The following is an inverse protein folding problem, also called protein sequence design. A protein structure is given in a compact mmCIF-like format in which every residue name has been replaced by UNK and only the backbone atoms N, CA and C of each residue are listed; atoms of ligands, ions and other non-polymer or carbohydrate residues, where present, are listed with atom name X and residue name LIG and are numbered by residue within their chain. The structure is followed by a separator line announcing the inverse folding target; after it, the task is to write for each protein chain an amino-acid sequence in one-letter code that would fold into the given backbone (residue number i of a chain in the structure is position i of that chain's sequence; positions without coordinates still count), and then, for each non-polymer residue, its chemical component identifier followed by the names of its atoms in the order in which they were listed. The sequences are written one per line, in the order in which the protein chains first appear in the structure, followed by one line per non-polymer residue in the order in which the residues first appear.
data_IF_006226609568
#
_entry.id   IF_006226609568
#
_cell.length_a   1.000
_cell.length_b   1.000
_cell.length_c   1.000
_cell.angle_alpha   90.00
_cell.angle_beta   90.00
_cell.angle_gamma   90.00
#
_symmetry.space_group_name_H-M   'P 1'
#
loop_
_entity.id
_entity.type
_entity.pdbx_description
1 polymer ?
#
# COMPACT_ATOMS: atom_id res chain seq x y z
N UNK A 1 5.13 22.80 10.34
CA UNK A 1 4.49 21.87 9.39
C UNK A 1 5.47 21.98 8.07
N UNK A 2 6.40 22.57 7.94
CA UNK A 2 7.13 22.46 6.23
C UNK A 2 8.51 21.94 6.71
N UNK A 3 9.17 20.74 6.59
CA UNK A 3 10.42 20.08 6.60
C UNK A 3 10.80 19.41 8.24
N UNK A 4 9.23 19.10 9.01
CA UNK A 4 8.95 18.47 9.57
C UNK A 4 8.21 17.35 10.10
N UNK A 5 8.42 16.04 9.97
CA UNK A 5 7.62 15.11 9.90
C UNK A 5 6.24 15.28 10.41
N UNK A 6 4.93 14.82 10.12
CA UNK A 6 3.45 14.87 10.32
C UNK A 6 2.98 13.40 9.76
N UNK A 7 2.66 13.11 10.56
CA UNK A 7 1.39 12.03 10.65
C UNK A 7 0.20 12.40 9.46
N UNK A 8 -0.35 11.39 8.49
CA UNK A 8 -0.79 11.72 7.53
C UNK A 8 -2.22 11.27 8.27
N UNK A 9 -3.19 11.62 7.43
CA UNK A 9 -4.72 11.22 7.66
C UNK A 9 -4.98 10.00 6.88
N UNK A 10 -5.58 8.54 7.61
CA UNK A 10 -5.37 7.27 7.90
C UNK A 10 -6.78 7.21 6.57
N UNK A 11 -6.53 5.99 5.86
CA UNK A 11 -7.98 5.58 5.56
C UNK A 11 -8.93 4.74 6.14
N UNK A 12 -10.08 4.14 5.88
CA UNK A 12 -10.98 4.19 6.57
C UNK A 12 -11.00 2.60 5.59
N UNK A 13 -11.43 1.37 5.72
CA UNK A 13 -11.80 0.45 5.25
C UNK A 13 -13.25 0.66 4.98
N UNK A 14 -13.58 0.22 3.67
CA UNK A 14 -15.08 0.34 3.21
C UNK A 14 -15.15 -1.18 2.52
N UNK A 15 -16.29 -1.78 2.13
CA UNK A 15 -16.62 -2.76 0.97
C UNK A 15 -17.49 -2.77 -0.16
N UNK A 16 -17.67 -1.53 -0.53
CA UNK A 16 -18.24 -1.13 -1.12
C UNK A 16 -18.28 0.53 -1.78
N UNK A 17 -17.91 0.53 -3.32
CA UNK A 17 -17.93 1.93 -3.34
C UNK A 17 -19.19 2.89 -3.26
N UNK A 18 -18.70 4.20 -2.39
CA UNK A 18 -19.29 4.88 -1.99
C UNK A 18 -20.61 5.46 -3.34
N UNK A 19 -21.67 6.23 -3.43
CA UNK A 19 -22.56 6.60 -4.20
C UNK A 19 -22.63 8.18 -3.98
N UNK A 20 -23.03 8.68 -5.05
CA UNK A 20 -22.57 10.32 -5.09
C UNK A 20 -21.46 11.08 -5.33
N UNK A 21 -22.08 12.33 -6.07
CA UNK A 21 -21.53 13.43 -6.70
C UNK A 21 -20.30 14.17 -5.88
N UNK A 22 -20.37 13.73 -4.55
CA UNK A 22 -19.44 13.88 -3.33
C UNK A 22 -18.36 13.25 -3.06
N UNK A 23 -17.90 12.12 -4.05
CA UNK A 23 -17.29 11.27 -3.84
C UNK A 23 -16.77 11.35 -5.55
N UNK A 24 -14.90 11.59 -5.10
CA UNK A 24 -14.35 10.69 -6.54
C UNK A 24 -13.89 9.62 -6.05
N UNK A 25 -12.96 9.22 -7.05
CA UNK A 25 -12.57 7.63 -7.06
C UNK A 25 -11.18 7.81 -7.79
N UNK A 26 -9.84 7.05 -6.76
CA UNK A 26 -8.09 6.85 -7.66
C UNK A 26 -8.66 5.96 -7.60
N UNK A 27 -7.27 5.17 -8.35
CA UNK A 27 -6.62 4.29 -8.29
C UNK A 27 -5.65 3.97 -6.63
N UNK A 28 -5.61 2.50 -5.66
CA UNK A 28 -5.20 2.65 -4.53
C UNK A 28 -3.92 1.98 -5.23
N UNK A 29 -2.65 2.79 -5.21
CA UNK A 29 -1.59 2.28 -5.89
C UNK A 29 -0.70 1.72 -4.63
N UNK A 30 -0.24 0.47 -4.92
CA UNK A 30 0.35 -0.28 -4.15
C UNK A 30 2.17 0.09 -4.03
N UNK A 31 2.36 0.58 -3.38
CA UNK A 31 3.52 1.60 -3.11
C UNK A 31 4.17 1.82 -1.57
N UNK A 32 4.44 2.70 -1.17
CA UNK A 32 4.12 3.26 0.40
C UNK A 32 3.87 4.90 0.18
N UNK A 33 2.89 4.97 1.18
CA UNK A 33 2.83 6.50 1.10
C UNK A 33 3.66 7.24 2.13
N UNK A 34 4.27 8.58 0.82
CA UNK A 34 4.76 9.50 1.41
C UNK A 34 4.49 10.67 1.23
N UNK A 35 5.22 11.96 2.26
CA UNK A 35 4.72 13.18 2.65
C UNK A 35 6.05 13.83 1.81
N UNK A 36 5.93 14.42 0.64
CA UNK A 36 6.61 15.06 -0.10
C UNK A 36 6.58 16.58 0.00
N UNK A 37 8.05 17.52 0.76
CA UNK A 37 8.04 18.61 1.26
C UNK A 37 9.29 19.37 0.04
N UNK A 38 8.73 20.86 -0.08
CA UNK A 38 9.51 21.21 -0.86
C UNK A 38 9.72 22.66 -0.61
N UNK A 39 11.02 22.68 -0.42
CA UNK A 39 10.90 24.30 0.22
C UNK A 39 12.13 24.93 -0.91
N UNK A 40 11.82 25.88 -1.35
CA UNK A 40 12.88 26.84 -2.67
C UNK A 40 13.58 25.91 -3.39
N UNK A 41 13.58 24.68 -3.76
CA UNK A 41 14.54 23.48 -4.45
C UNK A 41 14.86 22.52 -3.58
N UNK A 42 14.68 22.44 -2.37
CA UNK A 42 15.13 21.33 -1.80
C UNK A 42 13.56 20.63 -1.28
N UNK A 43 13.77 19.43 -1.39
CA UNK A 43 13.09 18.17 -1.23
C UNK A 43 13.29 17.27 0.12
N UNK A 44 12.55 17.30 0.66
CA UNK A 44 12.51 16.31 1.96
C UNK A 44 11.71 15.03 1.71
N UNK A 45 11.46 14.07 1.85
CA UNK A 45 10.27 13.18 1.96
C UNK A 45 10.45 11.94 2.81
N UNK A 46 9.17 12.32 3.59
CA UNK A 46 8.69 11.40 5.09
C UNK A 46 7.91 10.29 4.88
N UNK A 47 7.87 9.55 5.44
CA UNK A 47 7.34 7.99 5.45
C UNK A 47 5.82 8.51 6.31
N UNK A 48 4.70 7.85 6.06
CA UNK A 48 3.85 7.69 7.02
C UNK A 48 4.35 7.61 8.54
N UNK A 49 5.03 6.55 8.85
CA UNK A 49 5.84 6.49 10.17
C UNK A 49 6.71 7.40 10.79
N UNK A 50 6.75 8.97 10.00
CA UNK A 50 7.42 10.14 10.42
C UNK A 50 8.81 9.81 10.12
N UNK A 51 9.66 8.47 9.37
CA UNK A 51 11.09 8.45 9.20
C UNK A 51 11.42 9.72 7.36
N UNK A 52 12.29 10.37 7.80
CA UNK A 52 12.72 10.76 6.44
C UNK A 52 13.91 9.59 5.58
N UNK A 53 12.97 9.96 4.60
CA UNK A 53 14.10 8.44 3.77
C UNK A 53 14.47 9.65 2.40
N UNK A 54 14.50 11.12 2.19
CA UNK A 54 14.88 11.63 0.88
C UNK A 54 16.57 10.98 0.20
N UNK A 55 16.96 10.85 1.10
CA UNK A 55 19.04 9.71 0.26
C UNK A 55 17.93 8.54 -0.43
N UNK A 56 17.38 8.14 -0.11
CA UNK A 56 17.14 7.07 -0.61
C UNK A 56 15.84 7.48 -2.34
N UNK A 57 15.95 8.54 -2.45
CA UNK A 57 15.61 8.57 -3.67
C UNK A 57 15.87 9.90 -4.24
N UNK A 58 17.16 9.98 -4.66
CA UNK A 58 17.97 10.87 -5.41
C UNK A 58 17.63 11.50 -6.42
N UNK A 59 16.55 10.47 -7.48
CA UNK A 59 16.03 10.93 -8.64
C UNK A 59 15.15 12.27 -8.37
N UNK A 60 14.88 11.79 -7.32
CA UNK A 60 13.58 13.47 -7.13
C UNK A 60 13.92 14.52 -6.65
N UNK A 61 15.30 14.47 -6.48
CA UNK A 61 16.19 16.05 -5.83
C UNK A 61 16.17 16.53 -6.87
N UNK A 62 15.92 16.20 -8.33
CA UNK A 62 15.98 17.35 -9.74
C UNK A 62 14.79 17.90 -9.37
N UNK A 63 13.34 17.70 -9.02
CA UNK A 63 11.82 18.36 -9.17
C UNK A 63 11.97 19.75 -8.94
N UNK A 64 11.46 20.47 -9.86
CA UNK A 64 10.91 21.86 -9.67
C UNK A 64 9.74 22.54 -9.70
N UNK A 65 9.09 22.97 -9.05
CA UNK A 65 7.64 22.97 -8.82
C UNK A 65 7.79 24.49 -9.04
N UNK A 66 6.68 25.06 -9.22
CA UNK A 66 6.08 26.62 -9.76
C UNK A 66 6.30 27.23 -8.81
N UNK A 67 6.26 26.91 -7.04
CA UNK A 67 5.82 27.65 -5.81
C UNK A 67 7.17 27.56 -4.98
N UNK A 68 6.79 28.76 -3.79
CA UNK A 68 8.53 28.66 -2.93
C UNK A 68 8.09 27.52 -2.15
N UNK A 69 7.10 27.16 -1.61
CA UNK A 69 7.12 25.70 -0.65
C UNK A 69 5.71 25.17 -0.46
N UNK A 70 5.70 24.02 -0.71
CA UNK A 70 4.52 22.87 -0.56
C UNK A 70 5.34 21.93 0.58
N UNK A 71 3.54 21.42 0.64
CA UNK A 71 3.69 19.89 1.29
C UNK A 71 2.65 18.99 0.44
N UNK A 72 3.29 17.99 -0.37
CA UNK A 72 2.53 17.12 -1.25
C UNK A 72 2.16 15.55 -0.37
N UNK A 73 0.54 15.16 -0.39
CA UNK A 73 0.86 13.94 0.05
C UNK A 73 0.74 12.70 -0.94
N UNK A 74 1.19 11.67 -1.53
CA UNK A 74 1.36 11.14 -2.31
C UNK A 74 1.67 9.71 -1.66
N UNK A 75 1.79 8.65 -2.58
CA UNK A 75 2.12 7.07 -2.76
C UNK A 75 3.54 7.30 -3.35
N UNK A 76 4.72 6.80 -2.96
CA UNK A 76 5.78 6.52 -3.73
C UNK A 76 5.55 5.07 -4.52
N UNK A 77 5.66 4.95 -5.82
CA UNK A 77 5.60 3.97 -6.47
C UNK A 77 7.21 3.35 -7.22
N UNK A 78 7.11 2.35 -7.84
CA UNK A 78 8.08 1.67 -8.93
C UNK A 78 7.52 0.90 -9.36
N UNK A 79 7.81 1.52 -10.98
CA UNK A 79 7.46 0.61 -12.30
C UNK A 79 8.80 -0.70 -12.41
N UNK A 80 8.59 -2.34 -12.43
CA UNK A 80 9.76 -2.43 -12.97
C UNK A 80 9.87 -2.90 -14.61
N UNK A 81 8.67 -2.05 -15.24
CA UNK A 81 8.79 -2.20 -16.81
C UNK A 81 8.70 -3.95 -17.38
N UNK A 82 7.78 -4.82 -16.31
CA UNK A 82 7.94 -6.39 -17.04
C UNK A 82 6.69 -6.28 -17.31
N UNK A 83 5.46 -5.20 -16.97
CA UNK A 83 4.10 -5.31 -17.87
C UNK A 83 3.81 -4.70 -18.92
N UNK A 84 2.73 -4.59 -19.48
CA UNK A 84 2.19 -4.15 -20.20
C UNK A 84 0.46 -3.51 -20.01
N UNK A 85 -0.31 -2.92 -19.97
CA UNK A 85 0.32 -1.63 -19.21
C UNK A 85 1.10 -2.13 -17.92
N UNK A 86 2.49 -1.09 -17.75
CA UNK A 86 2.48 -0.79 -16.50
C UNK A 86 2.32 -0.74 -15.48
N UNK A 87 2.58 -1.97 -14.35
CA UNK A 87 1.78 -1.57 -13.13
C UNK A 87 2.87 -1.34 -12.01
N UNK A 88 2.42 -0.45 -11.08
CA UNK A 88 3.15 -0.36 -9.67
C UNK A 88 3.58 -2.32 -9.37
N UNK A 89 4.95 -2.26 -8.89
CA UNK A 89 5.55 -3.27 -8.52
C UNK A 89 6.19 -3.05 -6.79
N UNK A 90 5.40 -3.53 -5.74
CA UNK A 90 5.74 -3.21 -4.61
C UNK A 90 7.23 -3.56 -4.23
N UNK A 91 7.34 -5.39 -4.42
CA UNK A 91 8.40 -5.74 -4.54
C UNK A 91 9.59 -4.92 -5.04
N UNK A 92 9.50 -4.29 -6.32
CA UNK A 92 10.63 -3.48 -6.90
C UNK A 92 10.94 -2.28 -5.71
N UNK A 93 9.76 -1.76 -5.38
CA UNK A 93 10.08 -0.68 -4.26
C UNK A 93 10.45 -0.87 -3.14
N UNK A 94 9.86 -2.00 -2.55
CA UNK A 94 10.76 -2.23 -1.56
C UNK A 94 12.30 -2.74 -1.54
N UNK A 95 12.67 -3.31 -2.37
CA UNK A 95 14.55 -3.24 -2.86
C UNK A 95 14.75 -2.30 -2.61
N UNK A 96 14.06 -0.72 -3.35
CA UNK A 96 14.74 0.52 -3.39
C UNK A 96 14.38 1.44 -1.55
N UNK A 97 14.05 0.64 -1.15
CA UNK A 97 13.16 1.37 0.11
C UNK A 97 14.48 0.69 1.06
N UNK A 98 14.49 -0.74 1.23
CA UNK A 98 15.73 -1.13 2.35
C UNK A 98 16.98 -0.73 2.06
N UNK A 99 17.29 -0.37 0.87
CA UNK A 99 18.71 0.12 0.38
C UNK A 99 19.45 1.32 1.52
N UNK A 100 20.14 1.28 1.81
CA UNK A 100 21.24 2.26 2.84
C UNK A 100 22.23 2.96 2.22
N UNK A 101 23.18 1.85 0.98
CA UNK A 101 24.59 2.08 0.82
C UNK A 101 24.12 3.09 -0.74
N UNK A 102 24.82 4.32 -0.21
CA UNK A 102 24.56 5.82 -1.08
C UNK A 102 25.23 4.75 -3.06
N UNK A 103 26.19 4.29 -3.17
CA UNK A 103 26.76 3.71 -4.45
C UNK A 103 25.59 2.74 -4.99
N UNK A 104 25.21 1.88 -4.48
CA UNK A 104 24.25 0.66 -4.90
C UNK A 104 22.70 2.21 -5.01
N UNK A 105 22.43 2.70 -4.31
CA UNK A 105 21.47 3.77 -4.50
C UNK A 105 21.23 4.24 -6.26
N UNK A 106 22.69 4.91 -6.22
CA UNK A 106 23.04 5.52 -7.57
C UNK A 106 22.86 4.87 -8.80
N UNK A 107 22.94 3.31 -8.52
CA UNK A 107 23.32 2.38 -9.37
C UNK A 107 22.16 1.86 -10.07
N UNK A 108 21.13 1.75 -9.03
CA UNK A 108 19.70 1.43 -9.19
C UNK A 108 18.64 2.46 -9.47
N UNK A 109 18.74 3.14 -9.21
CA UNK A 109 17.88 4.16 -9.68
C UNK A 109 17.66 3.95 -10.57
N UNK A 110 18.21 3.73 -11.69
CA UNK A 110 18.11 4.45 -13.45
C UNK A 110 17.21 2.34 -13.74
N UNK A 111 17.57 1.78 -13.19
CA UNK A 111 17.19 0.42 -13.47
C UNK A 111 15.94 0.34 -12.83
N UNK A 112 15.26 1.04 -11.39
CA UNK A 112 13.90 0.70 -10.82
C UNK A 112 13.58 1.83 -10.61
N UNK A 113 13.90 3.26 -11.54
CA UNK A 113 13.04 4.80 -11.19
C UNK A 113 11.91 4.42 -9.94
N UNK A 114 12.14 5.48 -9.20
CA UNK A 114 10.87 5.71 -8.27
C UNK A 114 9.52 6.41 -8.94
N UNK A 115 8.23 6.88 -8.72
CA UNK A 115 7.97 7.65 -8.76
C UNK A 115 6.97 8.31 -7.87
N UNK A 116 6.51 9.59 -7.58
CA UNK A 116 5.76 9.81 -6.71
C UNK A 116 4.43 10.41 -7.20
N UNK A 117 3.43 9.44 -6.95
CA UNK A 117 1.89 9.97 -7.66
C UNK A 117 1.30 11.19 -6.27
N UNK A 118 1.15 12.14 -6.36
CA UNK A 118 0.67 13.10 -5.38
C UNK A 118 -1.23 13.17 -5.46
N UNK A 119 -1.54 13.19 -4.28
CA UNK A 119 -2.66 12.94 -4.44
C UNK A 119 -4.06 14.11 -3.46
N UNK A 120 -3.03 14.73 -2.61
CA UNK A 120 -3.60 15.80 -2.22
C UNK A 120 -2.15 16.90 -1.62
N UNK A 121 -2.47 17.89 -1.55
CA UNK A 121 -1.51 19.35 -0.96
C UNK A 121 -2.12 19.55 0.24
N UNK A 122 -1.05 19.76 1.49
CA UNK A 122 -1.15 19.86 3.00
C UNK A 122 -0.91 21.46 3.40
N UNK A 123 -0.30 21.85 1.91
CA UNK A 123 0.59 23.70 2.31
C UNK A 123 1.00 24.08 0.94
N UNK A 124 0.80 25.21 0.92
CA UNK A 124 1.64 26.19 0.34
C UNK A 124 1.65 27.73 0.15
N UNK A 125 2.85 27.87 -0.19
CA UNK A 125 3.31 29.20 0.15
C UNK A 125 3.00 29.91 1.68
N UNK A 126 2.92 29.27 2.39
CA UNK A 126 2.94 29.76 3.76
C UNK A 126 1.98 29.43 4.48
N UNK A 127 1.00 29.11 3.75
CA UNK A 127 -0.27 28.64 4.28
C UNK A 127 -0.83 27.46 4.35
N UNK A 128 -1.48 26.88 5.59
CA UNK A 128 -1.94 25.61 5.42
C UNK A 128 -3.15 25.10 4.92
N UNK A 129 -3.33 24.39 4.15
CA UNK A 129 -4.70 24.13 3.37
C UNK A 129 -5.67 23.10 3.74
N UNK A 130 -5.30 22.26 5.26
CA UNK A 130 -6.09 21.15 6.04
C UNK A 130 -7.23 21.38 6.00
N UNK A 131 -7.51 22.80 6.21
CA UNK A 131 -8.78 23.08 6.66
C UNK A 131 -9.52 23.45 5.48
N UNK A 132 -9.01 23.65 4.29
CA UNK A 132 -9.90 23.56 2.75
C UNK A 132 -10.48 22.14 2.45
N UNK A 133 -12.06 22.37 1.77
CA UNK A 133 -12.64 20.95 1.18
C UNK A 133 -11.47 19.97 0.40
N UNK A 134 -11.71 19.36 -0.12
CA UNK A 134 -10.43 18.64 -0.75
C UNK A 134 -10.76 18.92 -2.21
N UNK A 135 -11.85 19.32 -2.50
CA UNK A 135 -12.04 19.86 -3.98
C UNK A 135 -10.91 20.87 -4.51
N UNK A 136 -10.93 22.17 -3.57
CA UNK A 136 -9.95 23.55 -3.55
C UNK A 136 -8.49 23.19 -3.28
N UNK A 137 -8.70 21.59 -2.47
CA UNK A 137 -6.72 21.20 -2.57
C UNK A 137 -6.69 20.34 -4.11
N UNK A 138 -7.16 19.93 -4.50
CA UNK A 138 -7.04 19.04 -5.81
C UNK A 138 -6.96 20.17 -6.87
N UNK A 139 -7.85 21.32 -6.94
CA UNK A 139 -7.95 21.91 -8.10
C UNK A 139 -6.34 22.51 -7.77
N UNK A 140 -5.98 23.59 -6.75
CA UNK A 140 -4.73 23.57 -6.39
C UNK A 140 -3.45 22.36 -6.60
N UNK A 141 -3.54 21.42 -6.25
CA UNK A 141 -2.48 20.49 -6.59
C UNK A 141 -2.36 20.38 -8.10
N UNK A 142 -3.22 20.00 -8.84
CA UNK A 142 -3.38 19.94 -10.95
C UNK A 142 -2.66 21.12 -10.97
N UNK A 143 -2.62 23.10 -10.59
CA UNK A 143 -2.02 23.61 -11.05
C UNK A 143 -0.81 23.87 -10.85
N UNK A 144 -0.05 22.93 -9.52
CA UNK A 144 1.46 23.44 -9.23
C UNK A 144 2.11 21.88 -10.00
N UNK A 145 2.00 20.71 -9.96
CA UNK A 145 1.95 19.96 -10.37
C UNK A 145 1.89 19.22 -11.88
N UNK A 146 3.26 19.36 -12.40
CA UNK A 146 3.04 18.86 -14.17
C UNK A 146 3.54 17.63 -13.94
N UNK A 147 3.46 16.62 -14.70
CA UNK A 147 3.19 15.40 -14.69
C UNK A 147 4.83 15.14 -15.67
N UNK A 148 5.59 14.34 -14.88
CA UNK A 148 6.87 13.89 -15.67
C UNK A 148 6.99 12.50 -15.21
N UNK A 149 8.57 12.33 -15.38
CA UNK A 149 8.84 10.71 -15.31
C UNK A 149 9.10 10.52 -13.87
N UNK A 150 8.77 11.50 -12.59
CA UNK A 150 9.56 11.22 -11.45
C UNK A 150 8.39 11.87 -10.68
N UNK A 151 7.21 12.75 -11.01
CA UNK A 151 6.18 13.20 -10.22
C UNK A 151 4.92 13.41 -10.65
N UNK A 152 3.18 12.55 -10.74
CA UNK A 152 2.36 13.30 -11.20
C UNK A 152 1.25 13.64 -10.08
N UNK A 153 0.28 13.81 -10.47
CA UNK A 153 -0.97 13.91 -10.14
C UNK A 153 -1.57 12.35 -10.06
N UNK A 154 -2.47 12.26 -9.11
CA UNK A 154 -3.28 10.66 -9.14
C UNK A 154 -4.63 10.88 -9.83
N UNK A 155 -4.73 10.20 -11.35
CA UNK A 155 -6.03 10.63 -11.77
C UNK A 155 -7.26 10.13 -10.95
N UNK A 156 -8.08 10.85 -10.95
CA UNK A 156 -9.92 10.95 -10.46
C UNK A 156 -10.80 10.89 -11.61
N UNK A 157 -11.21 10.03 -11.07
CA UNK A 157 -12.39 9.06 -11.90
C UNK A 157 -13.70 9.70 -11.16
N UNK A 158 -14.78 9.63 -12.09
CA UNK A 158 -16.02 10.21 -11.69
C UNK A 158 -17.16 8.62 -11.27
N UNK A 159 -17.33 8.40 -11.68
CA UNK A 159 -17.31 6.87 -11.77
C UNK A 159 -17.21 5.84 -11.20
N UNK A 160 -17.00 5.40 -9.76
CA UNK A 160 -15.92 4.34 -8.75
C UNK A 160 -16.07 2.72 -9.49
N UNK A 161 -17.55 2.42 -10.05
CA UNK A 161 -17.50 1.24 -10.17
C UNK A 161 -17.18 0.75 -11.47
N UNK A 162 -17.26 1.55 -12.33
CA UNK A 162 -15.95 1.47 -13.50
C UNK A 162 -14.67 1.08 -13.39
N UNK A 163 -14.32 2.00 -12.37
CA UNK A 163 -12.56 1.99 -11.72
C UNK A 163 -12.72 0.62 -10.98
N UNK A 164 -13.47 0.70 -10.51
CA UNK A 164 -13.51 -0.66 -9.53
C UNK A 164 -13.16 -2.02 -10.51
N UNK A 165 -14.27 -2.47 -11.62
CA UNK A 165 -14.40 -2.84 -12.63
C UNK A 165 -13.18 -3.35 -13.52
N UNK A 166 -12.28 -2.13 -13.49
CA UNK A 166 -11.01 -1.98 -14.11
C UNK A 166 -9.81 -2.59 -13.20
N UNK A 167 -10.32 -2.27 -12.08
CA UNK A 167 -9.13 -2.89 -10.89
C UNK A 167 -9.17 -4.01 -10.59
N UNK A 168 -10.54 -4.76 -10.42
CA UNK A 168 -10.15 -6.02 -10.78
C UNK A 168 -9.79 -6.93 -11.94
N UNK A 169 -10.13 -6.66 -13.06
CA UNK A 169 -10.00 -6.81 -14.35
C UNK A 169 -7.83 -7.02 -14.78
N UNK A 170 -7.81 -5.91 -14.35
CA UNK A 170 -5.95 -5.54 -14.18
C UNK A 170 -5.23 -6.48 -12.98
N UNK A 171 -6.14 -6.38 -12.27
CA UNK A 171 -5.35 -7.62 -10.79
C UNK A 171 -5.01 -6.23 -10.06
N UNK A 172 -5.55 -5.15 -9.60
CA UNK A 172 -4.67 -3.89 -9.18
C UNK A 172 -5.26 -4.09 -7.96
N UNK A 173 -4.69 -3.26 -6.53
CA UNK A 173 -4.82 -2.96 -5.41
C UNK A 173 -5.77 -2.92 -4.68
N UNK A 174 -6.66 -1.72 -5.58
CA UNK A 174 -8.19 -1.42 -5.30
C UNK A 174 -8.33 -0.12 -5.91
N UNK A 175 -9.70 0.97 -4.91
CA UNK A 175 -9.58 2.02 -5.01
C UNK A 175 -9.59 2.47 -3.74
N UNK A 176 -9.77 4.14 -4.30
CA UNK A 176 -9.60 4.93 -2.97
C UNK A 176 -10.63 5.65 -3.50
N UNK A 177 -11.60 6.32 -2.35
CA UNK A 177 -13.19 7.10 -2.88
C UNK A 177 -12.86 8.10 -1.57
N UNK A 178 -13.01 9.18 -2.06
CA UNK A 178 -12.65 10.72 -1.10
C UNK A 178 -13.55 11.71 -1.56
N UNK A 179 -14.54 12.18 -0.41
CA UNK A 179 -15.34 13.07 -0.26
C UNK A 179 -14.62 14.11 -0.69
N UNK A 180 -15.01 14.95 -1.16
CA UNK A 180 -14.61 16.22 -1.84
C UNK A 180 -15.01 17.57 -0.73
N UNK A 181 -15.80 17.48 -0.40
CA UNK A 181 -16.31 18.21 0.78
C UNK A 181 -15.97 18.25 2.02
N UNK A 182 -14.28 17.66 2.55
CA UNK A 182 -14.46 17.28 3.45
C UNK A 182 -12.91 17.86 3.42
N UNK A 183 -12.43 18.20 5.01
CA UNK A 183 -10.76 18.65 5.09
C UNK A 183 -10.35 17.79 5.42
N UNK A 184 -8.39 17.77 5.88
CA UNK A 184 -7.96 16.79 5.93
C UNK A 184 -7.53 16.96 7.38
N UNK A 185 -7.70 15.61 7.95
CA UNK A 185 -7.71 15.60 9.66
C UNK A 185 -6.60 14.79 9.60
N UNK A 186 -5.32 15.22 10.21
CA UNK A 186 -4.02 14.82 10.82
C UNK A 186 -4.35 13.61 11.42
N UNK A 187 -3.33 12.36 11.74
CA UNK A 187 -3.08 11.30 12.37
C UNK A 187 -4.56 10.81 12.94
N UNK A 188 -5.39 11.01 11.73
CA UNK A 188 -6.86 10.96 12.44
C UNK A 188 -7.27 9.52 11.14
N UNK A 189 -8.35 8.85 11.57
CA UNK A 189 -9.37 7.94 10.66
C UNK A 189 -10.46 8.30 10.49
N UNK A 190 -11.10 9.56 10.00
CA UNK A 190 -12.72 10.39 10.08
C UNK A 190 -13.46 9.29 9.00
N UNK A 191 -14.86 9.17 9.54
CA UNK A 191 -16.14 8.77 8.56
C UNK A 191 -15.85 9.27 7.22
N UNK A 192 -16.00 8.83 6.53
CA UNK A 192 -16.86 9.13 5.14
C UNK A 192 -15.82 10.16 4.47
N UNK A 193 -14.45 10.15 4.62
CA UNK A 193 -13.39 10.81 4.28
C UNK A 193 -13.15 10.37 3.08
N UNK A 194 -11.71 9.30 3.20
CA UNK A 194 -10.41 8.68 2.55
C UNK A 194 -11.63 7.21 3.26
N UNK A 195 -11.89 6.47 1.81
CA UNK A 195 -12.29 5.35 2.11
C UNK A 195 -11.30 4.56 0.95
N UNK A 196 -10.56 3.48 1.37
CA UNK A 196 -9.92 2.33 0.77
C UNK A 196 -10.94 1.25 0.48
N UNK A 197 -11.53 0.68 -0.73
CA UNK A 197 -11.72 -0.49 -1.29
C UNK A 197 -11.04 -1.93 -2.03
N UNK A 198 -10.48 -2.58 -1.39
CA UNK A 198 -9.67 -3.35 -1.68
C UNK A 198 -9.91 -4.56 -2.57
N UNK A 199 -9.13 -4.91 -3.69
CA UNK A 199 -9.73 -5.94 -4.49
C UNK A 199 -8.60 -7.41 -4.35
N UNK A 200 -9.76 -7.86 -2.93
CA UNK A 200 -9.12 -9.10 -2.25
C UNK A 200 -9.02 -10.07 -3.35
N UNK A 201 -8.16 -11.01 -3.44
CA UNK A 201 -8.08 -12.60 -4.13
C UNK A 201 -8.63 -13.63 -2.40
N UNK A 202 -9.03 -14.86 -3.15
CA UNK A 202 -9.13 -15.76 -2.25
C UNK A 202 -8.74 -17.34 -3.05
N UNK A 203 -8.62 -18.08 -1.84
CA UNK A 203 -8.06 -19.13 -2.15
C UNK A 203 -7.80 -20.11 -1.05
N UNK A 204 -7.69 -21.48 -1.44
CA UNK A 204 -7.68 -22.25 -0.53
C UNK A 204 -6.53 -22.62 -0.49
N UNK A 205 -5.80 -23.01 0.71
CA UNK A 205 -4.33 -23.39 1.09
C UNK A 205 -4.53 -24.35 1.97
N UNK A 206 -3.84 -25.54 2.03
CA UNK A 206 -3.53 -26.60 2.90
C UNK A 206 -2.40 -25.90 4.12
N UNK A 207 -2.44 -26.18 5.54
CA UNK A 207 -1.56 -26.12 6.80
C UNK A 207 -0.40 -26.86 6.85
N UNK A 208 0.49 -26.83 6.08
CA UNK A 208 1.82 -27.64 6.23
C UNK A 208 3.05 -27.05 7.64
N UNK A 209 2.81 -26.43 8.50
CA UNK A 209 3.21 -25.86 9.89
C UNK A 209 3.14 -25.17 10.69
N UNK A 210 2.92 -25.01 12.15
CA UNK A 210 2.70 -23.88 12.94
C UNK A 210 4.28 -23.31 13.38
N UNK A 211 4.47 -22.10 13.70
CA UNK A 211 5.60 -21.13 14.24
C UNK A 211 5.46 -21.60 15.18
N UNK A 212 6.50 -21.61 15.62
CA UNK A 212 7.36 -21.83 17.68
C UNK A 212 7.17 -20.54 18.38
N UNK A 213 8.15 -19.96 17.91
CA UNK A 213 8.20 -18.74 18.45
C UNK A 213 7.46 -17.31 18.22
N UNK A 214 7.03 -17.16 17.13
CA UNK A 214 5.95 -15.86 16.83
C UNK A 214 4.31 -16.87 16.32
N UNK A 215 3.45 -16.41 16.17
CA UNK A 215 2.28 -16.86 15.76
C UNK A 215 2.72 -16.96 14.32
N UNK A 216 1.75 -18.08 13.40
CA UNK A 216 1.94 -18.19 11.58
C UNK A 216 1.59 -19.37 12.00
N UNK A 217 0.70 -19.62 10.48
CA UNK A 217 0.34 -21.52 9.98
C UNK A 217 1.59 -21.01 8.59
N UNK A 218 2.12 -21.90 8.21
CA UNK A 218 2.93 -22.00 7.03
C UNK A 218 1.23 -22.53 6.11
N UNK A 219 1.50 -21.52 5.04
CA UNK A 219 0.29 -22.01 3.64
C UNK A 219 1.21 -23.37 2.70
N UNK A 220 0.58 -23.90 2.34
CA UNK A 220 0.58 -24.75 1.09
C UNK A 220 -0.25 -24.16 -0.16
N UNK A 221 -0.23 -24.23 -1.31
CA UNK A 221 -1.18 -25.01 -2.25
C UNK A 221 -1.64 -26.40 -2.34
N UNK A 222 -2.42 -26.84 -3.19
CA UNK A 222 -3.10 -27.97 -3.47
C UNK A 222 -1.17 -28.45 -4.06
N UNK A 223 -0.39 -28.05 -4.24
CA UNK A 223 0.64 -29.22 -4.82
C UNK A 223 1.93 -29.20 -3.50
N UNK A 224 1.39 -28.94 -2.77
CA UNK A 224 2.51 -28.42 -1.57
C UNK A 224 3.42 -27.37 -1.73
N UNK A 225 3.25 -26.53 -2.67
CA UNK A 225 4.62 -25.18 -2.79
C UNK A 225 4.22 -24.18 -1.62
N UNK A 226 5.35 -23.83 -1.02
CA UNK A 226 5.04 -22.90 0.06
C UNK A 226 4.62 -21.22 -0.90
N UNK A 227 3.25 -21.03 0.00
CA UNK A 227 2.65 -19.79 -0.36
C UNK A 227 2.80 -18.51 0.77
N UNK A 228 3.57 -18.74 1.88
CA UNK A 228 3.49 -18.03 2.71
C UNK A 228 3.08 -18.15 4.33
N UNK A 229 2.74 -17.22 4.97
CA UNK A 229 2.59 -17.33 6.38
C UNK A 229 1.26 -16.70 6.94
N UNK A 230 0.41 -17.40 7.21
CA UNK A 230 -1.02 -16.87 7.70
C UNK A 230 -0.97 -16.55 9.37
N UNK A 231 -0.59 -15.08 9.45
CA UNK A 231 -0.49 -14.84 10.83
C UNK A 231 -1.52 -13.59 11.43
N UNK A 232 -2.92 -13.48 10.36
CA UNK A 232 -4.29 -12.99 10.64
C UNK A 232 -5.20 -14.08 10.58
N UNK A 233 -5.27 -14.89 11.88
CA UNK A 233 -6.19 -15.49 12.31
C UNK A 233 -7.06 -15.10 13.63
N UNK A 234 -8.30 -15.20 13.49
CA UNK A 234 -8.99 -15.29 15.01
C UNK A 234 -8.86 -15.99 16.13
N UNK A 235 -8.21 -15.83 17.20
CA UNK A 235 -8.21 -16.48 18.38
C UNK A 235 -8.65 -17.70 18.61
N UNK A 236 -10.60 -18.09 18.18
CA UNK A 236 -11.20 -19.09 18.40
C UNK A 236 -10.90 -20.00 17.55
N UNK A 237 -10.13 -19.73 16.35
CA UNK A 237 -9.86 -20.33 15.07
C UNK A 237 -8.82 -20.80 15.60
N UNK A 238 -7.40 -20.29 16.29
CA UNK A 238 -6.16 -20.53 16.55
C UNK A 238 -6.29 -21.36 17.75
N UNK A 239 -7.21 -21.16 18.27
CA UNK A 239 -7.27 -22.84 19.82
C UNK A 239 -7.87 -23.73 19.28
N UNK A 240 -8.65 -23.83 18.30
CA UNK A 240 -9.26 -24.87 17.33
C UNK A 240 -8.17 -25.50 17.23
N UNK A 241 -7.71 -24.93 15.88
CA UNK A 241 -6.84 -25.66 15.39
C UNK A 241 -5.33 -26.03 16.33
N UNK A 242 -5.01 -25.64 17.11
CA UNK A 242 -3.66 -25.83 17.89
C UNK A 242 -4.81 -27.21 18.47
N UNK A 243 -5.60 -27.41 19.38
CA UNK A 243 -5.45 -29.14 19.68
C UNK A 243 -5.99 -30.42 18.77
N UNK A 244 -5.96 -29.86 17.62
CA UNK A 244 -6.23 -30.45 16.13
C UNK A 244 -4.60 -30.72 15.76
N UNK A 245 -3.85 -29.60 15.21
CA UNK A 245 -3.06 -30.28 14.94
C UNK A 245 -1.50 -30.69 15.63
N UNK A 246 -1.84 -31.14 17.48
CA UNK A 246 -1.24 -32.23 18.01
C UNK A 246 -1.33 -33.85 16.55
N UNK A 247 -2.27 -34.04 16.62
CA UNK A 247 -2.43 -35.37 15.83
C UNK A 247 -1.57 -35.53 14.56
N UNK A 248 -1.75 -34.24 14.13
CA UNK A 248 -1.27 -34.51 12.45
C UNK A 248 0.41 -34.03 12.86
N UNK A 249 0.97 -33.90 13.92
CA UNK A 249 2.33 -33.16 13.87
C UNK A 249 3.30 -34.14 13.31
N UNK A 250 3.93 -34.35 12.09
CA UNK A 250 4.89 -35.63 11.73
C UNK A 250 6.52 -34.99 11.75
N UNK A 251 6.85 -33.61 12.38
CA UNK A 251 8.29 -33.24 12.43
C UNK A 251 8.19 -32.05 13.09
N UNK A 252 9.39 -31.75 13.61
CA UNK A 252 9.84 -30.24 14.16
C UNK A 252 11.14 -30.18 14.12
N UNK A 253 11.89 -28.75 14.24
CA UNK A 253 12.56 -28.15 14.34
C UNK A 253 12.93 -26.84 15.10
N UNK A 254 13.68 -25.64 15.27
CA UNK A 254 13.88 -25.23 15.95
C UNK A 254 12.83 -23.63 16.28
N UNK A 255 11.92 -23.59 14.46
CA UNK A 255 11.44 -22.58 14.47
C UNK A 255 9.20 -23.25 14.24
N UNK A 256 9.05 -24.64 13.52
CA UNK A 256 8.12 -24.82 13.31
C UNK A 256 7.84 -26.49 14.36
N UNK A 257 6.28 -26.58 13.70
CA UNK A 257 5.82 -27.91 14.38
C UNK A 257 5.58 -28.37 12.68
N UNK A 258 6.32 -29.46 12.14
CA UNK A 258 5.51 -29.49 10.90
C UNK A 258 4.25 -30.88 10.70
N UNK A 259 3.48 -30.30 9.75
CA UNK A 259 1.54 -31.53 10.00
C UNK A 259 1.70 -32.28 8.30
N UNK A 260 1.12 -33.27 8.95
CA UNK A 260 0.48 -33.57 7.61
C UNK A 260 -0.24 -32.59 7.18
N UNK A 261 -0.60 -32.02 5.83
CA UNK A 261 -1.19 -30.94 5.07
C UNK A 261 -2.38 -31.30 5.23
N UNK A 262 -3.42 -31.72 6.17
CA UNK A 262 -4.70 -32.40 6.04
C UNK A 262 -5.85 -31.44 6.36
N UNK A 263 -5.53 -30.28 6.30
CA UNK A 263 -6.40 -29.18 7.03
C UNK A 263 -6.16 -28.30 6.43
N UNK A 264 -7.07 -28.08 5.25
CA UNK A 264 -7.46 -26.79 4.68
C UNK A 264 -8.49 -25.20 5.13
N UNK A 265 -7.58 -24.66 4.69
CA UNK A 265 -8.87 -23.24 4.69
C UNK A 265 -8.84 -22.21 3.68
N UNK A 266 -9.79 -21.50 3.47
CA UNK A 266 -10.20 -20.39 3.19
C UNK A 266 -9.34 -19.49 3.33
N UNK A 267 -8.22 -18.39 2.59
CA UNK A 267 -7.85 -17.48 2.61
C UNK A 267 -7.94 -16.18 1.66
N UNK A 268 -8.29 -15.00 2.33
CA UNK A 268 -8.02 -13.77 1.85
C UNK A 268 -6.79 -12.99 1.25
N UNK A 269 -6.28 -12.56 0.35
CA UNK A 269 -5.09 -11.59 0.40
C UNK A 269 -5.23 -10.77 -0.26
N UNK A 270 -4.14 -9.89 -0.86
CA UNK A 270 -4.08 -8.85 -1.29
C UNK A 270 -3.49 -9.28 -2.96
N UNK A 271 -2.31 -9.95 -2.78
CA UNK A 271 -2.23 -10.03 -4.40
C UNK A 271 -0.85 -11.31 -4.09
N UNK A 272 -0.20 -11.57 -5.19
CA UNK A 272 0.98 -12.56 -4.78
C UNK A 272 2.35 -11.96 -5.20
N UNK A 273 3.38 -12.27 -4.44
CA UNK A 273 4.53 -11.61 -4.49
C UNK A 273 5.13 -11.99 -6.04
N UNK A 274 6.49 -11.52 -6.58
CA UNK A 274 7.06 -11.72 -7.16
C UNK A 274 7.59 -13.27 -7.34
N UNK A 275 7.89 -13.43 -5.53
CA UNK A 275 8.13 -15.37 -5.71
C UNK A 275 6.89 -16.10 -5.40
N UNK A 276 5.68 -16.01 -6.10
CA UNK A 276 4.34 -16.36 -5.58
C UNK A 276 3.57 -16.37 -4.25
N UNK A 277 4.50 -15.56 -3.10
CA UNK A 277 3.57 -15.20 -1.82
C UNK A 277 2.40 -14.70 -1.69
N UNK A 278 1.45 -15.12 -0.97
CA UNK A 278 0.25 -14.24 -0.43
C UNK A 278 0.17 -13.39 0.47
N UNK A 279 0.40 -12.07 -0.32
CA UNK A 279 0.10 -10.91 0.79
C UNK A 279 -0.67 -10.61 1.45
N UNK A 280 -0.62 -10.50 2.86
CA UNK A 280 -1.23 -9.98 3.76
C UNK A 280 -2.44 -11.38 4.08
N UNK A 281 -2.25 -12.49 3.56
CA UNK A 281 -3.37 -13.45 3.61
C UNK A 281 -3.68 -13.71 5.34
N UNK A 282 -5.44 -13.49 5.12
CA UNK A 282 -6.06 -13.78 6.35
C UNK A 282 -6.91 -14.72 6.29
N UNK A 283 -6.87 -15.32 7.92
CA UNK A 283 -7.93 -16.77 7.63
C UNK A 283 -9.17 -16.20 7.47
N UNK A 284 -10.10 -16.66 6.60
CA UNK A 284 -11.87 -16.72 6.91
C UNK A 284 -12.26 -17.99 7.43
N UNK A 285 -12.38 -19.21 6.56
CA UNK A 285 -12.93 -20.14 6.94
C UNK A 285 -12.00 -21.67 7.05
N UNK A 286 -12.60 -22.89 7.97
CA UNK A 286 -11.38 -24.00 7.65
C UNK A 286 -12.51 -24.60 6.28
N UNK A 287 -12.21 -25.44 5.53
CA UNK A 287 -13.01 -26.20 4.34
C UNK A 287 -13.22 -27.72 5.04
N UNK A 288 -14.28 -28.50 5.38
CA UNK A 288 -14.22 -29.55 5.71
C UNK A 288 -14.94 -30.41 4.24
#
# INVERSE_FOLDING_TARGET
MLNTPIKPMLLQPATEIPKGNKYIHQLKLDGHRALFHYDRGNIKIFTRHLNEVTYKYIELQGIKLPVTTCILDGEMICFDGKENPPKPCFDSLMVRFQMSNQEKIKEIKDLLPVHFSSFDILYLNGESLINKPLSERLDTLNTIVENTPYISTCPTYSDGDELYNRVEDLGLEGVVSKNLNRPYTLDSRPQDVFLKIKNYQYDSVKIGAIRKKKFGWLMLDQDNQYRGILEFVPPKERKAFYEISKQLITNEDENYFYLDPLIKCEVKFQCLSKKGLMRSASFQKFII
#
